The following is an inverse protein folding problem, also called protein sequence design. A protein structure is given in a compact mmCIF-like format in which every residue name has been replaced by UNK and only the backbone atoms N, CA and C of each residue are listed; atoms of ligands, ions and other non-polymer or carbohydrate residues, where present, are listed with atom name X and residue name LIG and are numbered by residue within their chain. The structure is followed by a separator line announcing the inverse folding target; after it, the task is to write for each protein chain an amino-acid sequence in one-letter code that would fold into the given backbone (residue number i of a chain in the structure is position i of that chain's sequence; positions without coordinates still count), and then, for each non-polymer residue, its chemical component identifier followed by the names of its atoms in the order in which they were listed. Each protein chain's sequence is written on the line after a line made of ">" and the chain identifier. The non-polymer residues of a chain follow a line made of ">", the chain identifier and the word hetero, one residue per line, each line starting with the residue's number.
data_IF_904756372670
#
_entry.id   IF_904756372670
#
_cell.length_a   1.000
_cell.length_b   1.000
_cell.length_c   1.000
_cell.angle_alpha   90.00
_cell.angle_beta   90.00
_cell.angle_gamma   90.00
#
_symmetry.space_group_name_H-M   'P 1'
#
loop_
_entity.id
_entity.type
_entity.pdbx_description
1 polymer ?
#
# COMPACT_ATOMS: atom_id res chain seq x y z
N UNK A 1 -13.02 -1.23 -9.11
CA UNK A 1 -11.73 -1.74 -10.19
C UNK A 1 -12.08 -3.49 -10.31
N UNK A 2 -11.87 -3.64 -11.57
CA UNK A 2 -12.16 -5.64 -11.98
C UNK A 2 -10.65 -5.87 -11.92
N UNK A 3 -10.92 -6.57 -10.59
CA UNK A 3 -9.37 -7.11 -10.74
C UNK A 3 -8.72 -8.30 -11.74
N UNK A 4 -9.24 -8.96 -11.81
CA UNK A 4 -9.05 -10.31 -12.77
C UNK A 4 -8.96 -9.21 -14.07
N UNK A 5 -9.37 -8.19 -14.60
CA UNK A 5 -8.44 -7.78 -15.68
C UNK A 5 -7.35 -6.90 -15.45
N UNK A 6 -7.63 -6.34 -14.21
CA UNK A 6 -5.95 -5.80 -13.96
C UNK A 6 -4.87 -6.47 -14.05
N UNK A 7 -5.51 -7.77 -13.76
CA UNK A 7 -4.13 -8.85 -13.78
C UNK A 7 -3.91 -9.96 -15.12
N UNK A 8 -5.14 -9.42 -15.93
CA UNK A 8 -5.15 -9.60 -17.47
C UNK A 8 -4.21 -8.45 -18.53
N UNK A 9 -3.84 -7.40 -17.95
CA UNK A 9 -3.48 -6.37 -18.57
C UNK A 9 -1.45 -6.28 -18.25
N UNK A 10 -1.56 -7.10 -16.68
CA UNK A 10 -0.48 -7.25 -16.61
C UNK A 10 0.28 -8.97 -17.59
N UNK A 11 -0.47 -9.39 -17.59
CA UNK A 11 0.13 -11.15 -18.38
C UNK A 11 -0.10 -10.86 -20.14
N UNK A 12 -0.56 -9.43 -20.30
CA UNK A 12 -0.50 -9.10 -21.49
C UNK A 12 0.62 -7.78 -21.89
N UNK A 13 1.50 -7.91 -20.80
CA UNK A 13 1.98 -6.75 -21.01
C UNK A 13 2.02 -5.29 -21.36
N UNK A 14 0.23 -4.83 -20.98
CA UNK A 14 -0.18 -3.78 -21.10
C UNK A 14 -0.21 -3.02 -19.94
N UNK A 15 0.58 -3.06 -18.81
CA UNK A 15 0.81 -2.05 -17.57
C UNK A 15 2.49 -2.95 -17.13
N UNK A 16 3.06 -2.15 -16.61
CA UNK A 16 4.20 -2.31 -15.70
C UNK A 16 4.18 -3.16 -14.25
N UNK A 17 4.64 -3.29 -14.11
CA UNK A 17 4.85 -4.36 -12.34
C UNK A 17 4.85 -3.51 -10.96
N UNK A 18 3.50 -4.11 -10.23
CA UNK A 18 3.39 -3.34 -9.07
C UNK A 18 4.21 -4.18 -8.26
N UNK A 19 5.30 -3.86 -7.45
CA UNK A 19 6.25 -4.42 -6.68
C UNK A 19 6.23 -4.14 -5.14
N UNK A 20 6.08 -4.84 -4.07
CA UNK A 20 6.02 -4.56 -2.43
C UNK A 20 6.96 -4.99 -2.00
N UNK A 21 7.10 -4.22 -0.42
CA UNK A 21 8.30 -4.49 0.45
C UNK A 21 7.21 -4.26 1.62
N UNK A 22 7.01 -5.69 1.58
CA UNK A 22 6.50 -5.81 3.31
C UNK A 22 7.45 -5.88 4.25
N UNK A 23 7.28 -5.98 5.83
CA UNK A 23 7.97 -6.53 7.29
C UNK A 23 7.69 -5.45 8.36
N UNK A 24 8.64 -6.15 9.07
CA UNK A 24 8.40 -5.51 10.50
C UNK A 24 9.32 -4.26 10.34
N UNK A 25 9.13 -3.53 11.59
CA UNK A 25 9.58 -2.11 11.88
C UNK A 25 11.13 -2.22 12.17
N UNK A 26 12.47 -2.06 11.18
CA UNK A 26 13.46 -1.61 11.31
C UNK A 26 14.25 -3.06 10.10
N UNK A 27 13.29 -4.02 9.24
CA UNK A 27 13.43 -4.88 8.71
C UNK A 27 14.37 -4.53 7.46
N UNK A 28 14.55 -3.07 7.09
CA UNK A 28 15.45 -3.01 5.93
C UNK A 28 13.98 -2.80 4.82
N UNK A 29 13.08 -3.09 4.72
CA UNK A 29 11.95 -2.64 3.64
C UNK A 29 12.42 -1.45 3.13
N UNK A 30 12.27 -0.46 3.58
CA UNK A 30 12.47 0.40 2.70
C UNK A 30 13.86 0.86 1.94
N UNK A 31 15.19 0.16 2.56
CA UNK A 31 16.16 0.17 1.97
C UNK A 31 16.03 -0.63 0.37
N UNK A 32 15.75 -2.04 0.81
CA UNK A 32 15.71 -3.07 -0.37
C UNK A 32 14.47 -2.36 -1.16
N UNK A 33 13.32 -1.84 -0.95
CA UNK A 33 12.70 -1.04 -2.01
C UNK A 33 13.54 0.61 -2.41
N UNK A 34 14.61 0.83 -2.31
CA UNK A 34 15.13 1.53 -2.60
C UNK A 34 16.45 1.17 -3.90
N UNK A 35 16.94 0.16 -3.15
CA UNK A 35 18.04 -0.55 -3.99
C UNK A 35 17.82 -1.58 -5.36
N UNK A 36 15.97 -1.90 -5.64
CA UNK A 36 15.53 -2.41 -5.95
C UNK A 36 14.80 -1.38 -7.03
N UNK A 37 14.60 0.23 -6.30
CA UNK A 37 14.64 0.99 -7.66
C UNK A 37 15.10 1.49 -8.10
N UNK A 38 16.84 1.75 -7.57
CA UNK A 38 17.80 2.22 -8.39
C UNK A 38 18.82 1.29 -9.36
N UNK A 39 18.28 -0.34 -8.93
CA UNK A 39 18.93 -0.89 -10.17
C UNK A 39 18.07 -0.89 -11.20
N UNK A 40 16.52 -1.37 -11.06
CA UNK A 40 15.99 -0.98 -12.76
C UNK A 40 15.94 -0.01 -12.76
N UNK A 41 16.30 1.53 -12.31
CA UNK A 41 16.62 2.49 -13.25
C UNK A 41 17.59 2.47 -14.01
N UNK A 42 18.68 1.90 -13.49
CA UNK A 42 20.12 1.60 -14.15
C UNK A 42 19.89 0.66 -15.46
N UNK A 43 19.07 -0.43 -15.36
CA UNK A 43 18.58 -0.76 -16.50
C UNK A 43 17.30 -0.15 -17.37
N UNK A 44 17.24 1.32 -17.29
CA UNK A 44 16.61 1.78 -18.08
C UNK A 44 15.07 1.88 -17.37
N UNK A 45 14.50 0.96 -16.92
CA UNK A 45 13.28 1.19 -16.56
C UNK A 45 12.61 2.25 -15.99
N UNK A 46 11.38 2.44 -16.75
CA UNK A 46 10.61 3.52 -15.63
C UNK A 46 10.37 3.29 -14.44
N UNK A 47 10.85 3.51 -13.05
CA UNK A 47 10.09 3.03 -12.11
C UNK A 47 10.14 4.41 -11.43
N UNK A 48 8.89 3.90 -10.25
CA UNK A 48 8.02 4.88 -9.35
C UNK A 48 8.75 4.03 -7.84
N UNK A 49 9.17 5.11 -6.86
CA UNK A 49 8.50 4.60 -5.22
C UNK A 49 7.45 5.11 -4.85
N UNK A 50 7.30 4.93 -3.77
CA UNK A 50 6.40 5.01 -2.95
C UNK A 50 6.30 4.29 -1.62
N UNK A 51 5.37 4.79 -1.07
CA UNK A 51 5.14 3.95 0.40
C UNK A 51 3.64 4.13 0.72
N UNK A 52 3.07 3.22 2.13
CA UNK A 52 1.84 3.36 2.60
C UNK A 52 2.55 3.61 4.53
N UNK A 53 1.79 4.88 5.06
CA UNK A 53 0.83 5.58 4.89
C UNK A 53 1.22 6.57 3.83
N UNK A 54 0.66 7.37 2.98
CA UNK A 54 1.20 8.32 1.88
C UNK A 54 0.88 9.52 2.34
N UNK A 55 1.92 10.30 1.60
CA UNK A 55 2.57 11.66 2.26
C UNK A 55 0.68 12.53 1.94
N UNK A 56 -0.20 11.66 1.46
CA UNK A 56 -1.76 12.51 1.20
C UNK A 56 -2.38 12.85 2.24
N UNK A 57 -3.38 13.83 2.07
CA UNK A 57 -3.71 14.12 3.36
C UNK A 57 -4.05 13.38 4.87
N UNK A 58 -5.02 12.09 3.98
CA UNK A 58 -5.62 11.19 4.58
C UNK A 58 -3.64 10.57 5.44
N UNK A 59 -2.87 10.12 4.60
CA UNK A 59 -1.64 9.27 5.30
C UNK A 59 -1.05 10.61 6.26
N UNK A 60 -1.25 11.46 5.89
CA UNK A 60 -0.66 12.74 7.00
C UNK A 60 -1.40 12.54 8.32
N UNK A 61 -3.13 12.63 8.63
CA UNK A 61 -4.02 12.42 9.91
C UNK A 61 -3.56 11.00 10.67
N UNK A 62 -3.37 9.82 9.66
CA UNK A 62 -2.82 8.48 10.16
C UNK A 62 -1.51 8.48 10.45
N UNK A 63 -0.07 9.41 10.29
CA UNK A 63 0.88 9.77 10.82
C UNK A 63 0.95 10.96 11.92
N UNK A 64 0.03 11.54 12.57
CA UNK A 64 -0.67 12.11 13.16
C UNK A 64 -1.27 11.57 14.89
N UNK A 65 -2.20 10.37 14.16
CA UNK A 65 -2.83 9.85 15.21
C UNK A 65 -1.44 8.62 15.55
N UNK A 66 -0.81 8.05 14.86
CA UNK A 66 0.38 6.85 15.04
C UNK A 66 1.61 7.52 15.95
N UNK A 67 1.84 8.74 16.02
CA UNK A 67 2.81 9.59 16.35
C UNK A 67 1.92 10.56 17.45
N UNK A 68 1.03 9.70 18.56
CA UNK A 68 -0.16 10.46 19.03
C UNK A 68 -0.22 12.02 19.16
N UNK A 69 -0.25 13.00 17.98
CA UNK A 69 -0.14 14.26 17.77
C UNK A 69 -1.66 14.63 17.90
N UNK A 70 -2.64 13.30 17.01
CA UNK A 70 -3.89 13.75 17.09
C UNK A 70 -4.81 12.26 17.99
N UNK A 71 -5.46 12.27 18.59
CA UNK A 71 -6.18 11.84 19.51
C UNK A 71 -7.63 11.36 18.67
N UNK A 72 -7.82 10.11 17.93
CA UNK A 72 -8.79 9.73 17.44
C UNK A 72 -9.86 9.27 18.58
N UNK A 73 -9.97 8.75 19.37
CA UNK A 73 -10.82 7.91 20.01
C UNK A 73 -9.82 7.39 21.99
N UNK A 74 -10.93 7.04 22.70
CA UNK A 74 -10.38 7.21 24.12
C UNK A 74 -10.32 5.62 24.20
N UNK A 75 -11.33 4.94 23.82
CA UNK A 75 -11.42 3.72 23.44
C UNK A 75 -10.51 3.26 22.55
N UNK A 76 -9.53 2.03 22.83
CA UNK A 76 -8.48 1.67 22.01
C UNK A 76 -8.92 0.78 21.02
N UNK A 77 -10.07 0.10 21.28
CA UNK A 77 -10.96 -0.46 19.96
C UNK A 77 -11.67 0.05 19.02
N UNK A 78 -12.28 1.45 19.33
CA UNK A 78 -12.80 2.49 18.27
C UNK A 78 -11.58 3.25 17.83
N UNK A 79 -10.20 3.73 18.43
CA UNK A 79 -9.04 4.54 17.35
C UNK A 79 -8.77 2.96 16.30
N UNK A 80 -8.62 1.41 16.74
CA UNK A 80 -7.93 0.33 16.24
C UNK A 80 -8.12 0.59 14.59
N UNK A 81 -10.14 0.58 15.12
CA UNK A 81 -11.00 0.17 14.08
C UNK A 81 -10.96 1.87 12.76
N UNK A 82 -10.87 3.18 13.67
CA UNK A 82 -11.22 4.09 12.65
C UNK A 82 -9.84 4.29 11.95
N UNK A 83 -8.70 3.65 12.55
CA UNK A 83 -7.44 3.62 11.85
C UNK A 83 -7.60 2.58 10.83
N UNK A 84 -8.09 1.94 10.61
CA UNK A 84 -8.14 0.51 9.42
C UNK A 84 -9.22 1.77 8.23
N UNK A 85 -10.14 2.19 8.82
CA UNK A 85 -10.68 2.69 7.85
C UNK A 85 -9.90 3.92 7.31
N UNK A 86 -9.28 4.71 7.59
CA UNK A 86 -8.36 5.62 7.45
C UNK A 86 -7.59 5.28 6.17
N UNK A 87 -6.77 3.93 6.99
CA UNK A 87 -5.61 3.26 5.86
C UNK A 87 -6.03 2.66 4.73
N UNK A 88 -7.79 2.10 5.11
CA UNK A 88 -8.36 1.77 3.55
C UNK A 88 -8.58 2.78 2.43
N UNK A 89 -8.82 4.19 3.11
CA UNK A 89 -9.16 5.57 2.51
C UNK A 89 -7.97 5.83 1.80
N UNK A 90 -6.71 5.97 2.58
CA UNK A 90 -5.44 6.43 1.79
C UNK A 90 -4.97 5.52 0.95
N UNK A 91 -5.04 4.04 1.36
CA UNK A 91 -5.17 2.98 0.25
C UNK A 91 -5.60 3.30 -1.30
N UNK A 92 -6.92 3.79 -1.06
CA UNK A 92 -8.04 3.56 -2.05
C UNK A 92 -7.39 5.00 -2.81
N UNK A 93 -7.05 6.00 -2.22
CA UNK A 93 -6.37 7.18 -3.21
C UNK A 93 -5.27 7.11 -3.57
N UNK A 94 -4.40 6.60 -3.13
CA UNK A 94 -2.88 6.06 -3.35
C UNK A 94 -3.17 4.93 -4.53
N UNK A 95 -4.11 4.17 -4.80
CA UNK A 95 -4.33 3.24 -5.74
C UNK A 95 -5.01 3.86 -6.83
N UNK A 96 -5.55 4.90 -6.60
CA UNK A 96 -6.88 5.33 -7.97
C UNK A 96 -6.86 6.68 -8.14
N UNK A 97 -5.96 7.90 -7.40
CA UNK A 97 -6.00 9.01 -7.48
C UNK A 97 -5.68 8.88 -9.29
N UNK A 98 -6.23 10.06 -10.08
CA UNK A 98 -5.79 10.58 -11.05
C UNK A 98 -4.88 11.22 -11.54
N UNK A 99 -4.55 11.25 -10.45
CA UNK A 99 -3.09 12.82 -10.73
C UNK A 99 -1.98 11.70 -10.70
N UNK A 100 -1.79 11.05 -9.42
CA UNK A 100 -0.51 10.27 -8.94
C UNK A 100 -0.60 8.80 -8.28
N UNK A 101 -1.64 8.27 -8.62
CA UNK A 101 -2.16 7.32 -8.51
C UNK A 101 -1.36 5.71 -9.11
N UNK A 102 -1.34 4.58 -8.03
CA UNK A 102 -0.70 3.78 -8.44
C UNK A 102 -1.09 3.33 -9.83
N UNK A 103 -2.72 2.91 -10.45
CA UNK A 103 -2.97 2.13 -11.31
C UNK A 103 -2.77 2.91 -12.73
N UNK A 104 -2.82 4.27 -12.65
CA UNK A 104 -2.71 5.33 -13.93
C UNK A 104 -0.74 5.01 -13.97
N UNK A 105 -0.27 5.22 -13.12
CA UNK A 105 1.06 5.17 -13.10
C UNK A 105 1.27 3.50 -13.58
N UNK A 106 1.01 2.34 -13.34
CA UNK A 106 1.09 1.42 -14.01
C UNK A 106 0.63 1.08 -15.65
N UNK A 107 -0.67 1.75 -15.84
CA UNK A 107 -0.70 1.62 -17.14
C UNK A 107 -0.26 2.65 -17.88
N UNK A 108 0.28 3.54 -17.31
CA UNK A 108 1.43 4.58 -18.18
C UNK A 108 2.53 3.58 -18.90
N UNK A 109 2.66 2.12 -18.03
CA UNK A 109 4.03 1.71 -18.57
C UNK A 109 5.18 1.72 -17.17
N UNK A 110 4.90 2.89 -16.06
CA UNK A 110 5.33 2.76 -14.90
C UNK A 110 5.45 1.61 -14.11
N UNK A 111 7.20 0.99 -13.74
CA UNK A 111 6.99 0.03 -12.42
C UNK A 111 6.46 0.65 -11.13
N UNK A 112 5.93 0.64 -10.38
CA UNK A 112 6.12 0.67 -8.98
C UNK A 112 6.49 -0.11 -8.17
N UNK A 113 7.19 0.40 -7.28
CA UNK A 113 7.47 0.17 -5.68
C UNK A 113 7.20 0.77 -4.79
N UNK A 114 6.04 -0.10 -3.82
CA UNK A 114 6.12 0.88 -2.53
C UNK A 114 6.41 -0.32 -0.99
N UNK A 115 6.77 0.72 -0.09
CA UNK A 115 7.07 -0.03 0.63
C UNK A 115 5.89 0.07 1.64
N UNK A 116 5.26 -0.73 2.41
CA UNK A 116 3.93 -1.07 2.59
C UNK A 116 2.96 -1.65 1.72
N UNK A 117 1.96 -2.04 1.96
CA UNK A 117 0.77 -1.82 1.17
C UNK A 117 -0.34 -2.84 2.12
N UNK A 118 -1.62 -3.27 2.06
CA UNK A 118 -2.56 -4.08 2.79
C UNK A 118 -2.29 -5.07 4.09
N UNK A 119 -1.25 -6.18 3.94
CA UNK A 119 -0.66 -6.74 4.47
C UNK A 119 0.08 -6.41 5.89
N UNK A 120 0.33 -4.93 5.83
CA UNK A 120 0.74 -4.49 6.71
C UNK A 120 -0.38 -4.16 7.52
N UNK A 121 -1.60 -3.88 6.97
CA UNK A 121 -2.74 -3.14 7.81
C UNK A 121 -3.68 -3.93 8.61
N UNK A 122 -3.03 -5.46 7.67
CA UNK A 122 -3.51 -6.84 8.84
C UNK A 122 -3.15 -7.42 9.92
N UNK A 123 -1.56 -7.20 9.99
CA UNK A 123 -0.68 -7.11 10.42
C UNK A 123 -0.66 -6.41 12.24
N UNK A 124 -1.00 -5.00 11.83
CA UNK A 124 -1.11 -4.11 12.59
C UNK A 124 -2.31 -3.98 13.43
N UNK A 125 -3.59 -4.24 12.70
CA UNK A 125 -4.58 -4.15 13.42
C UNK A 125 -5.47 -5.16 13.64
N UNK A 126 -5.06 -6.15 13.73
CA UNK A 126 -5.79 -7.88 13.67
C UNK A 126 -5.49 -8.30 15.00
N UNK A 127 -6.29 -8.24 16.08
CA UNK A 127 -6.08 -9.15 17.32
C UNK A 127 -6.98 -10.04 17.09
N UNK A 128 -7.84 -10.82 16.35
CA UNK A 128 -8.64 -11.93 16.22
C UNK A 128 -8.91 -12.05 14.97
N UNK A 129 -9.41 -12.94 14.87
CA UNK A 129 -10.23 -13.80 13.37
C UNK A 129 -11.11 -12.86 13.00
N UNK A 130 -12.07 -12.31 13.90
CA UNK A 130 -13.21 -11.26 13.31
C UNK A 130 -12.83 -10.10 12.83
N UNK A 131 -11.32 -9.61 13.04
CA UNK A 131 -10.70 -8.14 12.83
C UNK A 131 -10.01 -8.61 11.83
N UNK A 132 -9.24 -10.06 11.63
CA UNK A 132 -8.91 -10.51 10.21
C UNK A 132 -10.05 -10.26 9.07
N UNK A 133 -10.93 -10.34 9.66
CA UNK A 133 -11.92 -10.71 8.86
C UNK A 133 -12.78 -8.61 7.89
N UNK A 134 -13.00 -8.46 9.16
CA UNK A 134 -13.39 -7.09 8.61
C UNK A 134 -12.09 -6.47 7.86
N UNK A 135 -10.87 -6.57 8.23
CA UNK A 135 -9.57 -5.75 7.57
C UNK A 135 -9.41 -6.48 6.27
N UNK A 136 -9.79 -7.88 6.10
CA UNK A 136 -9.85 -8.35 4.68
C UNK A 136 -11.04 -8.01 4.04
N UNK A 137 -12.37 -7.71 4.30
CA UNK A 137 -13.24 -6.99 3.50
C UNK A 137 -13.57 -5.70 3.12
N UNK A 138 -12.39 -4.64 4.30
CA UNK A 138 -12.21 -3.76 3.65
C UNK A 138 -10.96 -3.43 2.03
N UNK A 139 -9.87 -4.01 2.40
CA UNK A 139 -9.24 -4.55 1.09
C UNK A 139 -9.05 -5.37 0.33
N UNK A 140 -10.89 -6.13 -0.28
CA UNK A 140 -11.20 -6.66 -1.02
C UNK A 140 -11.36 -6.61 -2.10
N UNK A 141 -11.39 -5.32 -2.71
CA UNK A 141 -11.41 -4.59 -3.85
C UNK A 141 -9.79 -3.81 -4.46
N UNK A 142 -9.10 -3.99 -3.48
CA UNK A 142 -7.64 -3.80 -3.80
C UNK A 142 -6.93 -4.74 -4.48
N UNK A 143 -6.15 -4.25 -5.93
CA UNK A 143 -5.78 -5.44 -6.62
C UNK A 143 -4.01 -5.58 -5.80
N UNK A 144 -4.39 -6.85 -5.65
CA UNK A 144 -2.71 -7.55 -5.31
C UNK A 144 -1.31 -7.32 -5.83
N UNK A 145 -0.23 -6.93 -5.33
CA UNK A 145 0.99 -6.76 -6.15
C UNK A 145 1.20 -7.96 -6.64
N UNK A 146 2.27 -7.46 -7.82
CA UNK A 146 2.96 -8.42 -8.91
C UNK A 146 3.60 -9.45 -8.27
N UNK A 147 4.28 -9.03 -7.01
CA UNK A 147 5.48 -9.77 -6.22
C UNK A 147 5.30 -8.88 -5.34
N UNK A 148 5.52 -9.64 -3.90
CA UNK A 148 5.40 -9.00 -2.52
C UNK A 148 6.78 -9.49 -1.90
N UNK A 149 7.79 -8.69 -1.32
CA UNK A 149 8.78 -9.10 -1.00
C UNK A 149 8.69 -9.55 0.57
N UNK A 150 8.98 -9.90 1.58
CA UNK A 150 8.85 -10.03 3.14
C UNK A 150 10.23 -9.91 3.78
N UNK A 151 10.34 -9.04 4.67
CA UNK A 151 11.61 -8.96 4.88
C UNK A 151 11.58 -9.22 6.67
#
# INVERSE_FOLDING_TARGET
>A
MNISAFQEERRQKKRGLFLVFEGTDGSGSTTQAQLLHDALRKEGARVWQTYEPTNGPIGNIIRLAMSHRLKISDDKRVEDRELAYLFAADRYDHLFNSTDGIVPKLREGWNVVSTRYYLSSLAYHASNDADLEFLASLNREFPPADLTFFL
#
